data_IF_028683468178
#
_entry.id   IF_028683468178
#
_cell.length_a   1.000
_cell.length_b   1.000
_cell.length_c   1.000
_cell.angle_alpha   90.00
_cell.angle_beta   90.00
_cell.angle_gamma   90.00
#
_symmetry.space_group_name_H-M   'P 1'
#
loop_
_entity.id
_entity.type
_entity.pdbx_description
1 polymer ?
#
# COMPACT_ATOMS: atom_id res chain seq x y z
N UNK A 1 2.92 -1.36 25.94
CA UNK A 1 3.09 -0.57 24.94
C UNK A 1 4.86 -0.07 24.86
N UNK A 2 5.51 -0.39 24.33
CA UNK A 2 6.72 0.24 24.23
C UNK A 2 6.99 1.56 23.79
N UNK A 3 7.35 2.57 24.62
CA UNK A 3 7.59 3.51 24.27
C UNK A 3 9.14 3.45 23.04
N UNK A 4 9.25 4.35 22.22
CA UNK A 4 10.55 4.61 21.80
C UNK A 4 11.40 5.29 22.17
N UNK A 5 12.90 4.84 22.43
CA UNK A 5 13.59 5.41 23.29
C UNK A 5 14.88 5.74 22.71
N UNK A 6 15.09 4.98 21.71
CA UNK A 6 16.44 4.99 20.53
C UNK A 6 15.79 5.80 19.35
N UNK A 7 17.02 6.54 18.52
CA UNK A 7 16.71 7.25 17.93
C UNK A 7 16.47 6.16 16.55
N UNK A 8 17.02 5.38 16.47
CA UNK A 8 16.69 3.97 15.27
C UNK A 8 15.30 3.87 15.52
N UNK A 9 14.60 3.94 16.81
CA UNK A 9 12.84 3.63 16.78
C UNK A 9 11.66 4.40 16.34
N UNK A 10 12.43 5.72 15.80
CA UNK A 10 11.69 6.39 15.42
C UNK A 10 11.72 6.60 13.45
N UNK A 11 10.51 6.94 13.24
CA UNK A 11 10.19 7.28 11.84
C UNK A 11 11.14 8.16 11.48
N UNK A 12 11.79 8.80 10.59
CA UNK A 12 12.07 9.80 9.75
C UNK A 12 11.28 10.58 8.81
N UNK A 13 11.13 11.84 9.15
CA UNK A 13 9.83 12.26 8.11
C UNK A 13 10.86 13.43 7.19
N UNK A 14 10.73 13.24 6.33
CA UNK A 14 11.41 14.43 5.37
C UNK A 14 10.57 15.63 4.91
N UNK A 15 11.40 16.62 5.80
CA UNK A 15 10.59 18.18 5.48
C UNK A 15 10.95 18.55 4.11
N UNK A 16 10.27 18.45 3.21
CA UNK A 16 10.54 18.78 2.10
C UNK A 16 10.32 20.79 1.97
N UNK A 17 10.67 21.42 1.23
CA UNK A 17 10.50 22.67 0.73
C UNK A 17 8.94 22.84 0.07
N UNK A 18 7.79 23.93 -0.02
CA UNK A 18 7.02 23.94 -0.02
C UNK A 18 6.95 23.66 -1.58
N UNK A 19 7.68 24.39 -2.85
CA UNK A 19 7.86 24.67 -4.08
C UNK A 19 8.18 23.06 -4.39
N UNK A 20 8.80 22.10 -3.20
CA UNK A 20 8.72 20.43 -4.17
C UNK A 20 7.63 19.82 -3.30
N UNK A 21 6.78 20.16 -2.50
CA UNK A 21 5.51 19.78 -2.21
C UNK A 21 4.59 19.81 -3.55
N UNK A 22 4.50 21.34 -3.69
CA UNK A 22 4.05 21.40 -4.85
C UNK A 22 4.26 21.37 -6.63
N UNK A 23 5.14 20.81 -6.80
CA UNK A 23 5.60 19.84 -7.82
C UNK A 23 4.97 18.75 -7.63
N UNK A 24 5.01 18.03 -6.49
CA UNK A 24 5.25 16.37 -6.14
C UNK A 24 3.92 16.04 -6.36
N UNK A 25 2.44 17.13 -5.41
CA UNK A 25 1.49 17.13 -5.70
C UNK A 25 0.57 17.38 -7.50
N UNK A 26 1.32 18.11 -7.79
CA UNK A 26 0.88 18.27 -9.23
C UNK A 26 1.07 16.92 -10.00
N UNK A 27 2.48 16.17 -10.02
CA UNK A 27 2.46 15.12 -10.30
C UNK A 27 2.12 13.73 -9.72
N UNK A 28 1.04 13.85 -8.69
CA UNK A 28 0.18 12.98 -7.90
C UNK A 28 -0.94 13.17 -8.39
N UNK A 29 -1.41 14.07 -8.59
CA UNK A 29 -2.51 14.43 -9.43
C UNK A 29 -3.04 14.05 -10.79
N UNK A 30 -1.73 14.16 -11.54
CA UNK A 30 -2.14 13.25 -13.27
C UNK A 30 -1.96 12.03 -12.60
N UNK A 31 -1.35 11.86 -11.47
CA UNK A 31 -1.11 10.35 -11.93
C UNK A 31 -2.03 9.51 -11.54
N UNK A 32 -3.22 9.93 -10.49
CA UNK A 32 -4.49 9.72 -10.11
C UNK A 32 -5.72 9.71 -10.82
N UNK A 33 -5.36 10.38 -12.07
CA UNK A 33 -6.26 10.18 -13.40
C UNK A 33 -6.46 8.63 -14.50
N UNK A 34 -4.80 8.35 -13.99
CA UNK A 34 -4.78 6.47 -15.04
C UNK A 34 -4.34 5.55 -13.43
N UNK A 35 -4.53 5.96 -11.84
CA UNK A 35 -4.44 5.24 -11.55
C UNK A 35 -5.83 4.25 -11.14
N UNK A 36 -6.34 4.32 -11.22
CA UNK A 36 -7.98 3.29 -10.87
C UNK A 36 -8.06 2.29 -12.37
N UNK A 37 -6.99 2.58 -13.42
CA UNK A 37 -6.79 1.15 -14.25
C UNK A 37 -5.77 0.22 -13.49
N UNK A 38 -5.13 0.85 -13.02
CA UNK A 38 -3.82 0.67 -12.96
C UNK A 38 -3.74 -0.54 -11.38
N UNK A 39 -4.78 -0.49 -10.54
CA UNK A 39 -4.59 -0.99 -9.85
C UNK A 39 -5.79 -2.21 -9.20
N UNK A 40 -5.84 -3.24 -8.75
CA UNK A 40 -6.73 -3.93 -8.19
C UNK A 40 -7.67 -3.20 -7.46
N UNK A 41 -8.83 -3.75 -7.54
CA UNK A 41 -10.37 -3.11 -6.83
C UNK A 41 -10.31 -3.65 -5.48
N UNK A 42 -9.36 -4.46 -5.23
CA UNK A 42 -9.35 -5.01 -3.82
C UNK A 42 -8.10 -4.28 -2.76
N UNK A 43 -7.55 -3.31 -3.71
CA UNK A 43 -6.75 -2.16 -2.97
C UNK A 43 -7.50 -0.81 -2.45
N UNK A 44 -7.74 -1.25 -1.26
CA UNK A 44 -8.35 0.12 -0.54
C UNK A 44 -7.67 1.50 0.09
N UNK A 45 -6.34 0.84 0.16
CA UNK A 45 -5.10 2.16 0.24
C UNK A 45 -5.25 3.28 -0.19
N UNK A 46 -4.89 4.56 -0.03
CA UNK A 46 -4.52 5.54 -0.51
C UNK A 46 -5.25 6.01 -2.20
N UNK A 47 -6.55 5.19 -2.19
CA UNK A 47 -7.61 5.42 -3.25
C UNK A 47 -8.82 6.77 -2.63
N UNK A 48 -9.08 7.53 -3.96
CA UNK A 48 -9.74 8.43 -3.28
C UNK A 48 -11.00 7.92 -3.86
N UNK A 49 -12.03 7.93 -2.74
CA UNK A 49 -13.23 7.39 -2.84
C UNK A 49 -13.48 5.26 -2.03
N UNK A 50 -12.50 5.09 -2.06
CA UNK A 50 -12.36 3.92 -1.57
C UNK A 50 -12.27 3.50 0.53
N UNK A 51 -13.04 3.00 1.04
CA UNK A 51 -12.79 3.02 2.10
C UNK A 51 -12.01 1.94 3.05
N UNK A 52 -11.14 2.39 4.02
CA UNK A 52 -10.67 1.28 4.93
C UNK A 52 -11.42 0.09 5.54
N UNK A 53 -12.81 0.43 5.71
CA UNK A 53 -13.31 -0.39 6.39
C UNK A 53 -13.71 -1.90 5.34
N UNK A 54 -13.24 -1.47 4.17
CA UNK A 54 -13.58 -2.33 2.66
C UNK A 54 -12.10 -3.44 3.08
N UNK A 55 -11.38 -3.15 3.17
CA UNK A 55 -10.15 -3.96 3.90
C UNK A 55 -10.52 -5.22 4.71
N UNK A 56 -10.85 -4.34 5.97
CA UNK A 56 -11.33 -4.80 7.13
C UNK A 56 -12.41 -6.36 6.99
N UNK A 57 -14.05 -6.10 5.88
CA UNK A 57 -14.74 -6.69 5.83
C UNK A 57 -13.72 -7.91 4.53
N UNK A 58 -12.94 -7.60 3.79
CA UNK A 58 -12.12 -9.03 3.22
C UNK A 58 -11.48 -9.38 4.00
N UNK A 59 -10.64 -8.39 5.15
CA UNK A 59 -9.90 -9.26 6.31
C UNK A 59 -11.06 -10.54 7.02
N UNK A 60 -11.92 -9.90 7.33
CA UNK A 60 -13.19 -10.87 7.65
C UNK A 60 -13.84 -11.97 7.27
N UNK A 61 -13.94 -11.93 5.92
CA UNK A 61 -14.16 -13.04 4.98
C UNK A 61 -13.10 -13.75 4.55
N UNK A 62 -11.83 -13.37 5.03
CA UNK A 62 -10.71 -14.45 4.54
C UNK A 62 -10.80 -15.12 5.64
N UNK A 63 -10.71 -14.80 7.19
CA UNK A 63 -10.82 -15.75 8.02
C UNK A 63 -12.34 -16.48 8.32
N UNK A 64 -13.39 -15.90 8.00
CA UNK A 64 -14.47 -16.80 7.94
C UNK A 64 -14.65 -18.04 6.80
N UNK A 65 -14.30 -17.72 5.53
CA UNK A 65 -13.65 -18.70 4.42
C UNK A 65 -12.74 -19.59 5.22
N UNK A 66 -11.55 -19.59 5.81
CA UNK A 66 -10.97 -20.39 6.12
C UNK A 66 -11.49 -21.79 7.08
N UNK A 67 -12.15 -21.21 8.44
CA UNK A 67 -12.89 -21.64 9.17
C UNK A 67 -13.53 -22.89 8.72
N UNK A 68 -14.84 -22.09 7.85
CA UNK A 68 -15.90 -22.85 6.71
C UNK A 68 -15.24 -24.02 5.98
N UNK A 69 -13.89 -23.80 5.63
CA UNK A 69 -13.27 -24.93 4.69
C UNK A 69 -12.24 -25.89 4.96
N UNK A 70 -11.77 -25.48 5.98
CA UNK A 70 -10.71 -26.59 7.04
C UNK A 70 -11.46 -28.20 7.67
N UNK A 71 -12.75 -28.39 6.59
CA UNK A 71 -13.46 -29.26 6.76
C UNK A 71 -13.29 -30.50 5.57
N UNK A 72 -12.44 -29.92 4.69
CA UNK A 72 -12.43 -30.71 3.10
C UNK A 72 -10.79 -30.99 3.79
N UNK A 73 -10.06 -32.29 2.82
CA UNK A 73 -8.67 -32.45 2.04
C UNK A 73 -7.35 -31.91 2.37
N UNK A 74 -7.91 -30.67 1.82
CA UNK A 74 -7.10 -29.20 1.42
C UNK A 74 -7.17 -28.52 2.45
N UNK A 75 -6.25 -28.03 2.62
CA UNK A 75 -5.71 -27.10 3.68
C UNK A 75 -5.31 -25.59 2.99
N UNK A 76 -6.01 -24.43 3.85
CA UNK A 76 -5.84 -22.89 3.31
C UNK A 76 -5.02 -22.44 4.27
N UNK A 77 -4.62 -20.90 3.52
CA UNK A 77 -3.66 -20.16 4.20
C UNK A 77 -3.72 -18.86 4.35
N UNK A 78 -4.31 -18.16 5.09
CA UNK A 78 -3.56 -16.92 5.02
C UNK A 78 -2.42 -15.94 5.07
N UNK A 79 -1.77 -15.37 4.06
CA UNK A 79 -0.89 -14.99 4.53
C UNK A 79 -1.18 -13.38 4.63
N UNK A 80 -0.53 -12.40 5.65
CA UNK A 80 -0.48 -11.81 5.88
C UNK A 80 0.99 -10.80 5.88
N UNK A 81 1.31 -10.35 4.87
CA UNK A 81 2.91 -9.82 4.56
C UNK A 81 2.65 -8.22 4.51
N UNK A 82 3.73 -7.90 5.39
CA UNK A 82 4.28 -6.51 5.50
C UNK A 82 5.93 -6.21 4.91
N UNK A 83 5.42 -5.54 4.32
CA UNK A 83 6.93 -4.40 3.67
C UNK A 83 7.61 -3.80 4.91
N UNK A 84 8.97 -4.14 5.08
CA UNK A 84 9.67 -3.40 6.16
C UNK A 84 10.17 -2.19 5.23
N UNK A 85 9.91 -0.91 5.85
CA UNK A 85 10.83 0.41 5.27
C UNK A 85 10.39 0.52 3.87
N UNK A 86 8.91 0.15 3.29
CA UNK A 86 8.61 0.06 2.06
C UNK A 86 8.92 1.70 0.98
N UNK A 87 9.00 2.67 1.68
CA UNK A 87 9.23 3.70 1.08
C UNK A 87 10.98 3.59 0.76
N UNK A 88 11.55 3.30 1.73
CA UNK A 88 13.41 3.53 1.94
C UNK A 88 13.85 2.00 0.58
N UNK A 89 13.42 1.19 0.75
CA UNK A 89 13.79 0.08 -0.47
C UNK A 89 12.94 -0.22 -1.78
N UNK A 90 12.62 1.06 -2.27
CA UNK A 90 11.82 0.84 -3.41
C UNK A 90 13.18 1.32 -4.24
N UNK A 91 12.90 0.62 -5.24
CA UNK A 91 14.63 0.78 -6.29
C UNK A 91 13.94 1.65 -7.81
N UNK A 92 14.83 2.38 -7.53
CA UNK A 92 14.38 3.70 -9.03
C UNK A 92 14.00 3.45 -9.83
N UNK A 93 15.07 1.91 -10.64
CA UNK A 93 15.27 2.36 -12.16
C UNK A 93 13.85 1.48 -12.58
N UNK A 94 13.35 0.28 -11.24
CA UNK A 94 12.02 -0.42 -11.99
C UNK A 94 10.99 0.46 -11.56
N UNK A 95 10.77 1.48 -10.71
CA UNK A 95 10.06 2.23 -10.48
C UNK A 95 9.43 3.35 -11.74
N UNK A 96 11.00 3.85 -12.52
CA UNK A 96 10.95 4.19 -13.73
C UNK A 96 10.57 4.24 -14.92
N UNK A 97 10.67 2.28 -14.68
CA UNK A 97 10.58 1.43 -15.80
C UNK A 97 8.87 1.24 -15.88
N UNK A 98 8.48 1.16 -15.00
CA UNK A 98 7.10 0.66 -14.42
C UNK A 98 5.96 2.36 -15.16
N UNK A 99 6.89 3.57 -15.03
CA UNK A 99 5.86 4.94 -15.23
C UNK A 99 6.74 5.08 -16.35
N UNK A 100 7.25 4.19 -17.10
CA UNK A 100 7.18 4.76 -18.68
C UNK A 100 6.45 3.36 -19.55
N UNK A 101 6.33 2.53 -18.57
CA UNK A 101 5.52 1.46 -19.48
C UNK A 101 3.81 1.70 -19.56
N UNK A 102 3.17 2.25 -18.17
CA UNK A 102 1.99 2.99 -18.43
C UNK A 102 2.04 4.60 -19.06
N UNK A 103 2.82 5.24 -19.66
CA UNK A 103 2.83 6.36 -20.42
C UNK A 103 2.65 7.29 -19.53
N UNK A 104 3.43 7.34 -17.88
CA UNK A 104 3.32 8.53 -17.84
C UNK A 104 4.57 9.45 -17.62
#
# INVERSE_FOLDING_TARGET
>A
VNLPVRVSEFRPISLCNVVYKLVAKVLANRLKGILEEMISPNQSAFVPGRLIIDNVIVGYECIHSLKNIMKGYVGRVALKLNISKAYDRVEWVYLRRIMEKIGF
#
